data_IF_554453142799
#
_entry.id   IF_554453142799
#
_cell.length_a   1.000
_cell.length_b   1.000
_cell.length_c   1.000
_cell.angle_alpha   90.00
_cell.angle_beta   90.00
_cell.angle_gamma   90.00
#
_symmetry.space_group_name_H-M   'P 1'
#
loop_
_entity.id
_entity.type
_entity.pdbx_description
1 polymer ?
#
# COMPACT_ATOMS: atom_id res chain seq x y z
N UNK A 1 16.85 16.52 -3.83
CA UNK A 1 16.06 16.70 -4.94
C UNK A 1 14.90 17.91 -4.15
N UNK A 2 14.36 18.82 -3.72
CA UNK A 2 13.56 19.39 -3.13
C UNK A 2 12.31 18.66 -2.98
N UNK A 3 11.61 18.90 -1.46
CA UNK A 3 10.12 18.25 -1.45
C UNK A 3 9.43 18.88 -2.68
N UNK A 4 8.94 18.08 -3.34
CA UNK A 4 7.24 18.81 -4.21
C UNK A 4 6.83 18.66 -3.22
N UNK A 5 5.23 19.63 -4.29
CA UNK A 5 4.16 19.63 -3.69
C UNK A 5 3.06 19.74 -5.72
N UNK A 6 1.86 19.58 -4.86
CA UNK A 6 1.17 19.27 -3.66
C UNK A 6 1.52 17.80 -3.27
N UNK A 7 0.70 17.66 -2.15
CA UNK A 7 1.01 16.45 -0.96
C UNK A 7 0.23 16.16 -0.37
N UNK A 8 -0.26 15.38 0.21
CA UNK A 8 -1.45 14.88 1.41
C UNK A 8 -0.66 14.86 2.50
N UNK A 9 -1.42 15.31 3.74
CA UNK A 9 -0.76 15.33 4.97
C UNK A 9 -1.92 15.30 6.10
N UNK A 10 -1.15 14.59 7.24
CA UNK A 10 -2.29 14.01 7.74
C UNK A 10 -2.79 12.62 8.17
N UNK A 11 -3.65 12.51 8.76
CA UNK A 11 -4.98 11.02 9.24
C UNK A 11 -5.79 11.46 8.20
N UNK A 12 -6.29 12.58 7.92
CA UNK A 12 -6.97 12.99 7.53
C UNK A 12 -6.78 13.38 5.44
N UNK A 13 -5.59 12.95 5.15
CA UNK A 13 -5.22 13.10 3.70
C UNK A 13 -5.70 14.47 3.29
N UNK A 14 -5.33 15.71 4.03
CA UNK A 14 -5.84 16.94 3.89
C UNK A 14 -4.54 17.33 2.68
N UNK A 15 -5.20 18.35 1.56
CA UNK A 15 -3.65 18.73 0.86
C UNK A 15 -3.21 20.00 1.01
N UNK A 16 -1.73 19.33 1.19
CA UNK A 16 -0.72 20.58 1.07
C UNK A 16 -0.46 20.92 -0.12
N UNK A 17 -0.68 22.42 0.07
CA UNK A 17 0.57 22.83 -1.94
C UNK A 17 1.44 23.49 -1.47
N UNK A 18 2.07 23.59 -0.14
CA UNK A 18 3.50 24.57 -0.47
C UNK A 18 4.30 23.84 0.99
N UNK A 19 5.44 24.42 1.04
CA UNK A 19 6.55 24.24 2.17
C UNK A 19 5.70 24.75 3.39
N UNK A 20 5.61 25.91 3.28
CA UNK A 20 5.38 26.99 4.03
C UNK A 20 3.71 26.10 5.11
N UNK A 21 2.91 25.70 4.36
CA UNK A 21 2.10 24.63 4.86
C UNK A 21 2.33 23.32 5.13
N UNK A 22 2.80 23.04 4.86
CA UNK A 22 3.71 21.70 5.11
C UNK A 22 4.74 22.01 7.05
N UNK A 23 5.50 22.95 6.85
CA UNK A 23 5.97 23.23 8.01
C UNK A 23 5.16 23.68 9.18
N UNK A 24 3.79 24.37 8.70
CA UNK A 24 2.84 24.80 9.85
C UNK A 24 1.99 23.48 9.94
N UNK A 25 2.04 22.79 9.45
CA UNK A 25 1.47 21.56 9.46
C UNK A 25 2.49 20.75 11.02
N UNK A 26 3.57 20.64 10.75
CA UNK A 26 4.65 19.81 11.68
C UNK A 26 4.41 20.24 12.51
N UNK A 27 4.59 21.86 12.87
CA UNK A 27 4.57 23.13 14.01
C UNK A 27 3.26 22.64 14.95
N UNK A 28 2.63 22.52 14.16
CA UNK A 28 1.07 21.98 15.03
C UNK A 28 0.57 20.91 15.92
N UNK A 29 1.62 19.70 14.80
CA UNK A 29 1.12 18.43 15.04
C UNK A 29 1.71 17.79 15.64
N UNK A 30 3.04 18.08 15.99
CA UNK A 30 4.59 16.96 16.23
C UNK A 30 4.39 17.22 18.00
N UNK A 31 4.52 16.05 18.22
CA UNK A 31 4.18 15.93 19.87
C UNK A 31 3.29 15.35 20.04
N UNK A 32 2.03 15.66 19.50
CA UNK A 32 0.33 15.87 19.91
C UNK A 32 -0.24 14.77 18.96
N UNK A 33 0.34 14.52 17.96
CA UNK A 33 -0.05 13.31 17.09
C UNK A 33 0.90 12.74 16.55
N UNK A 34 1.16 11.80 15.44
CA UNK A 34 1.58 11.26 14.69
C UNK A 34 1.86 12.36 13.56
N UNK A 35 2.58 12.87 12.51
CA UNK A 35 2.96 13.03 11.37
C UNK A 35 2.96 12.90 10.36
N UNK A 36 2.35 12.76 9.61
CA UNK A 36 2.38 11.57 8.13
C UNK A 36 2.29 13.00 6.58
N UNK A 37 2.88 12.46 5.45
CA UNK A 37 2.84 12.90 4.15
C UNK A 37 2.48 11.79 3.41
N UNK A 38 2.18 11.91 2.30
CA UNK A 38 2.18 11.35 1.15
C UNK A 38 3.21 10.75 0.78
N UNK A 39 3.58 9.57 0.50
CA UNK A 39 5.26 8.96 -0.31
C UNK A 39 5.19 9.86 -1.67
N UNK A 40 4.31 10.00 -2.44
CA UNK A 40 4.51 10.86 -3.28
C UNK A 40 3.85 12.26 -3.55
N UNK A 41 4.28 13.22 -4.38
CA UNK A 41 3.77 14.21 -4.90
C UNK A 41 2.74 14.27 -6.06
N UNK A 42 1.80 14.95 -6.17
CA UNK A 42 0.97 14.86 -7.70
C UNK A 42 1.39 16.04 -8.44
N UNK A 43 1.06 15.89 -9.93
CA UNK A 43 1.03 17.46 -10.64
C UNK A 43 -0.28 17.85 -9.98
N UNK A 44 -1.64 17.48 -10.13
CA UNK A 44 -2.79 17.50 -10.52
C UNK A 44 -3.51 17.41 -9.53
N UNK A 45 -4.97 18.06 -9.16
CA UNK A 45 -5.81 17.66 -8.08
C UNK A 45 -7.20 17.16 -8.72
N UNK A 46 -7.89 16.32 -8.25
CA UNK A 46 -8.63 15.81 -8.62
C UNK A 46 -9.84 16.48 -9.35
N UNK A 47 -10.72 16.78 -10.62
CA UNK A 47 -11.49 17.86 -11.02
C UNK A 47 -12.55 17.92 -10.02
N UNK A 48 -13.17 16.61 -9.49
CA UNK A 48 -14.41 16.39 -9.48
C UNK A 48 -14.58 16.39 -7.65
N UNK A 49 -13.39 16.00 -7.26
CA UNK A 49 -13.11 16.66 -5.54
C UNK A 49 -11.53 17.58 -5.58
N UNK A 50 -11.60 19.17 -5.77
CA UNK A 50 -10.50 19.59 -5.65
C UNK A 50 -9.35 19.65 -4.24
N UNK A 51 -10.27 18.93 -3.25
CA UNK A 51 -10.01 18.52 -1.88
C UNK A 51 -9.10 17.47 -1.75
N UNK A 52 -8.64 16.52 -3.03
CA UNK A 52 -7.97 15.70 -3.22
C UNK A 52 -6.59 15.40 -4.51
N UNK A 53 -5.91 15.00 -4.18
CA UNK A 53 -5.14 14.84 -5.69
C UNK A 53 -5.93 13.62 -6.79
N UNK A 54 -5.17 13.94 -8.14
CA UNK A 54 -5.87 13.35 -9.17
C UNK A 54 -4.19 12.30 -8.66
N UNK A 55 -4.67 11.23 -8.08
CA UNK A 55 -3.71 10.04 -8.07
C UNK A 55 -2.80 9.29 -9.22
N UNK A 56 -3.73 9.53 -10.43
CA UNK A 56 -3.08 9.04 -11.97
C UNK A 56 -1.92 10.58 -12.58
N UNK A 57 -1.88 11.78 -11.47
CA UNK A 57 -0.77 12.71 -11.96
C UNK A 57 0.27 12.16 -10.87
N UNK A 58 0.56 11.01 -10.32
CA UNK A 58 1.22 11.09 -9.37
C UNK A 58 2.91 11.40 -9.99
N UNK A 59 4.02 11.50 -8.72
CA UNK A 59 5.04 11.48 -9.20
C UNK A 59 5.83 11.19 -8.48
N UNK A 60 6.22 10.18 -9.15
CA UNK A 60 6.83 9.08 -8.65
C UNK A 60 8.81 8.79 -8.40
N UNK A 61 8.86 9.41 -7.17
CA UNK A 61 10.67 10.00 -7.00
C UNK A 61 11.63 8.98 -6.46
N UNK A 62 10.92 7.97 -5.89
CA UNK A 62 11.74 6.63 -5.16
C UNK A 62 10.87 5.66 -5.19
N UNK A 63 11.79 4.53 -5.14
CA UNK A 63 10.81 2.86 -4.52
C UNK A 63 10.92 3.04 -2.73
N UNK A 64 10.06 2.78 -1.74
CA UNK A 64 10.40 2.40 -0.87
C UNK A 64 9.51 1.22 -0.05
N UNK A 65 10.31 1.40 0.93
CA UNK A 65 10.36 0.01 1.73
C UNK A 65 9.75 -0.04 3.15
N UNK A 66 8.81 -0.67 4.19
CA UNK A 66 8.29 -0.58 5.41
C UNK A 66 8.74 -1.87 5.83
N UNK A 67 9.60 -2.09 6.96
CA UNK A 67 10.37 -3.04 7.73
C UNK A 67 9.55 -2.55 9.25
N UNK A 68 8.78 -3.36 9.68
CA UNK A 68 7.69 -3.30 10.95
C UNK A 68 8.70 -4.48 11.96
N UNK A 69 8.92 -3.94 13.26
CA UNK A 69 8.70 -5.09 14.43
C UNK A 69 7.07 -5.90 14.36
N UNK A 70 6.90 -7.57 14.25
CA UNK A 70 5.94 -7.63 14.61
C UNK A 70 6.04 -9.04 14.57
N UNK A 71 4.65 -9.95 14.24
CA UNK A 71 4.91 -11.46 14.58
C UNK A 71 5.88 -12.22 13.41
N UNK A 72 6.13 -11.36 12.18
CA UNK A 72 7.34 -11.66 11.38
C UNK A 72 8.68 -11.62 12.07
N UNK A 73 9.25 -11.29 12.54
CA UNK A 73 10.23 -10.97 13.39
C UNK A 73 10.71 -9.94 14.54
N UNK A 74 11.72 -10.14 15.31
CA UNK A 74 12.26 -8.83 16.20
C UNK A 74 13.38 -8.09 15.65
N UNK A 75 13.37 -6.98 16.50
CA UNK A 75 14.44 -6.19 16.06
C UNK A 75 15.56 -6.14 15.41
N UNK A 76 16.21 -7.48 15.57
CA UNK A 76 17.23 -7.67 14.67
C UNK A 76 17.11 -8.51 13.39
N UNK A 77 15.84 -9.06 13.42
CA UNK A 77 15.62 -9.68 12.11
C UNK A 77 15.16 -8.32 11.31
N UNK A 78 14.73 -7.20 11.56
CA UNK A 78 14.58 -6.05 10.82
C UNK A 78 15.70 -5.39 10.48
N UNK A 79 16.84 -5.46 11.44
CA UNK A 79 17.80 -4.72 11.04
C UNK A 79 18.45 -5.54 10.43
N UNK A 80 18.84 -7.14 10.17
CA UNK A 80 19.34 -7.86 8.94
C UNK A 80 18.24 -7.59 7.76
N UNK A 81 17.06 -7.71 8.06
CA UNK A 81 16.63 -7.35 6.66
C UNK A 81 16.85 -6.07 5.83
N UNK A 82 16.55 -4.45 6.61
CA UNK A 82 16.93 -3.78 6.02
C UNK A 82 18.25 -3.98 5.91
N UNK A 83 19.52 -4.10 6.37
CA UNK A 83 20.87 -4.20 5.95
C UNK A 83 20.92 -4.89 4.28
N UNK A 84 20.29 -6.45 4.92
CA UNK A 84 20.32 -6.89 3.26
C UNK A 84 19.59 -6.53 2.34
N UNK A 85 18.78 -5.37 2.71
CA UNK A 85 18.22 -4.55 1.31
C UNK A 85 19.10 -3.61 1.00
N UNK A 86 19.55 -2.83 1.62
CA UNK A 86 20.19 -1.40 1.34
C UNK A 86 21.75 -1.95 0.47
N UNK A 87 22.01 -3.55 1.07
CA UNK A 87 23.47 -4.14 0.35
C UNK A 87 22.68 -4.01 -1.05
N UNK A 88 21.46 -4.70 -1.34
CA UNK A 88 21.13 -4.96 -2.64
C UNK A 88 20.25 -3.61 -3.79
N UNK A 89 20.31 -2.02 -2.59
CA UNK A 89 20.15 -1.30 -4.01
C UNK A 89 21.38 -0.69 -4.52
N UNK A 90 21.44 0.27 -5.68
CA UNK A 90 22.50 1.09 -6.06
C UNK A 90 21.98 2.44 -6.03
N UNK A 91 22.46 3.51 -6.00
CA UNK A 91 22.79 4.25 -6.20
C UNK A 91 22.42 5.48 -4.37
N UNK A 92 21.64 6.05 -4.66
CA UNK A 92 20.93 7.00 -3.23
C UNK A 92 20.14 6.47 -2.36
N UNK A 93 20.58 5.94 -1.01
CA UNK A 93 19.36 4.95 -0.38
C UNK A 93 19.29 6.04 0.92
N UNK A 94 18.48 6.31 1.46
CA UNK A 94 18.00 7.06 2.58
C UNK A 94 17.13 6.35 3.45
N UNK A 95 17.87 6.01 4.74
CA UNK A 95 17.24 5.27 5.88
C UNK A 95 16.32 5.64 6.56
N UNK A 96 15.35 5.92 7.41
CA UNK A 96 14.53 5.94 8.52
C UNK A 96 14.23 5.41 9.45
N UNK A 97 14.68 5.75 10.61
CA UNK A 97 14.17 4.89 12.01
C UNK A 97 12.79 5.69 12.05
N UNK A 98 11.95 4.50 12.38
CA UNK A 98 10.60 5.59 12.87
C UNK A 98 9.86 4.98 13.95
N UNK A 99 10.69 3.93 14.96
CA UNK A 99 10.52 4.10 16.07
C UNK A 99 9.89 2.85 16.81
N UNK A 100 9.63 2.10 15.18
CA UNK A 100 8.87 0.81 15.31
C UNK A 100 9.48 -0.59 14.32
N UNK A 101 10.47 0.33 13.20
CA UNK A 101 11.18 -0.25 12.40
C UNK A 101 11.85 0.95 11.52
N UNK A 102 11.78 0.37 10.29
CA UNK A 102 12.68 1.15 9.36
C UNK A 102 11.77 1.40 8.29
N UNK A 103 12.33 2.72 7.25
CA UNK A 103 11.69 3.22 6.11
C UNK A 103 12.87 3.23 5.38
N UNK A 104 13.27 2.38 4.23
CA UNK A 104 14.01 2.60 3.44
C UNK A 104 13.59 3.14 2.26
N UNK A 105 14.23 4.20 1.59
CA UNK A 105 13.75 5.16 0.32
C UNK A 105 15.29 4.97 -0.56
N UNK A 106 14.78 4.45 -1.59
CA UNK A 106 15.89 4.65 -3.35
C UNK A 106 15.65 5.53 -3.90
N UNK A 107 16.05 6.65 -3.84
CA UNK A 107 15.89 8.02 -4.38
C UNK A 107 16.26 7.61 -6.44
N UNK A 108 15.34 7.81 -7.27
CA UNK A 108 15.35 7.68 -8.83
C UNK A 108 16.01 9.04 -9.17
N UNK A 109 16.80 8.95 -10.15
CA UNK A 109 17.50 10.16 -11.07
C UNK A 109 16.18 10.75 -11.93
N UNK A 110 15.82 9.82 -12.08
CA UNK A 110 14.65 10.36 -13.12
C UNK A 110 13.21 10.42 -12.88
N UNK A 111 12.13 11.16 -12.07
CA UNK A 111 11.07 10.92 -11.51
C UNK A 111 10.08 10.35 -12.89
N UNK A 112 9.20 9.69 -12.69
CA UNK A 112 8.54 9.51 -13.61
C UNK A 112 6.57 9.62 -13.19
N UNK A 113 5.87 9.84 -13.49
CA UNK A 113 4.33 10.07 -13.76
C UNK A 113 3.45 9.63 -14.07
N UNK A 114 2.99 9.34 -13.39
CA UNK A 114 1.10 8.77 -13.45
C UNK A 114 1.13 7.52 -12.92
N UNK A 115 -0.19 6.62 -12.16
CA UNK A 115 -0.36 5.87 -11.90
C UNK A 115 -0.30 4.57 -12.85
N UNK A 116 -0.17 4.59 -13.98
CA UNK A 116 0.68 3.20 -14.86
C UNK A 116 1.48 3.26 -13.93
N UNK A 117 2.87 3.90 -13.38
CA UNK A 117 3.91 3.04 -13.10
C UNK A 117 3.64 2.62 -11.65
N UNK A 118 2.55 2.76 -10.97
CA UNK A 118 2.40 1.94 -9.54
C UNK A 118 2.53 0.28 -9.83
N UNK A 119 2.42 -0.47 -11.17
CA UNK A 119 2.83 -2.01 -11.25
C UNK A 119 4.14 -2.01 -11.02
N UNK A 120 4.88 -1.28 -12.17
CA UNK A 120 5.79 -1.28 -12.99
C UNK A 120 7.03 -0.98 -11.17
N UNK A 121 6.54 -0.06 -10.28
CA UNK A 121 7.24 0.25 -8.88
C UNK A 121 7.09 -0.94 -8.13
N UNK A 122 5.83 -1.42 -7.64
CA UNK A 122 5.84 -2.36 -6.87
C UNK A 122 6.35 -3.94 -7.13
N UNK A 123 6.72 -4.30 -9.10
CA UNK A 123 7.29 -5.33 -9.14
C UNK A 123 9.00 -5.02 -8.71
N UNK A 124 9.35 -3.84 -8.98
CA UNK A 124 10.81 -3.87 -8.84
C UNK A 124 10.83 -3.51 -7.40
N UNK A 125 10.13 -3.09 -6.13
CA UNK A 125 10.21 -2.88 -4.44
C UNK A 125 10.12 -4.35 -4.07
N UNK A 126 9.25 -5.87 -4.82
CA UNK A 126 9.33 -6.94 -4.56
C UNK A 126 10.78 -7.57 -4.88
N UNK A 127 11.00 -7.64 -6.43
CA UNK A 127 12.36 -7.70 -6.82
C UNK A 127 13.25 -7.99 -6.03
N UNK A 128 13.45 -6.76 -4.98
CA UNK A 128 14.54 -6.36 -4.37
C UNK A 128 14.45 -7.38 -2.81
N UNK A 129 13.19 -7.30 -2.22
CA UNK A 129 12.64 -7.55 -1.26
C UNK A 129 11.93 -9.09 -0.76
N UNK A 130 11.80 -9.74 -1.73
CA UNK A 130 11.16 -11.11 -2.23
C UNK A 130 10.95 -11.96 -1.11
N UNK A 131 12.53 -12.37 -0.23
CA UNK A 131 12.73 -12.70 0.57
C UNK A 131 12.87 -12.76 1.80
N UNK A 132 12.64 -11.09 1.97
CA UNK A 132 12.97 -10.60 3.57
C UNK A 132 11.76 -10.54 4.27
N UNK A 133 12.20 -11.06 5.30
CA UNK A 133 10.73 -11.34 6.21
C UNK A 133 9.91 -10.34 6.91
N UNK A 134 10.89 -9.58 7.76
CA UNK A 134 10.11 -8.78 8.10
C UNK A 134 9.56 -7.23 7.24
N UNK A 135 9.42 -7.47 5.90
CA UNK A 135 9.14 -6.49 4.94
C UNK A 135 7.30 -6.23 5.51
N UNK A 136 6.99 -5.10 5.67
CA UNK A 136 5.15 -4.89 6.02
C UNK A 136 4.26 -4.13 4.90
N UNK A 137 5.81 -3.68 3.76
CA UNK A 137 4.89 -2.78 2.81
C UNK A 137 5.41 -2.33 1.81
N UNK A 138 5.49 -1.60 0.51
CA UNK A 138 6.13 -1.29 -0.27
C UNK A 138 5.20 0.30 -0.89
N UNK A 139 6.25 0.78 -1.64
CA UNK A 139 5.38 2.01 -2.36
C UNK A 139 4.21 1.88 -3.34
N UNK A 140 3.42 2.96 -3.01
CA UNK A 140 2.53 2.68 -4.08
C UNK A 140 1.49 4.15 -4.26
N UNK A 141 0.82 4.58 -5.29
CA UNK A 141 0.16 6.49 -5.34
C UNK A 141 -0.33 7.07 -4.44
N UNK A 142 -1.17 5.96 -3.77
CA UNK A 142 -1.54 6.34 -2.51
C UNK A 142 -0.93 6.22 -0.92
N UNK A 143 0.11 5.84 -0.77
CA UNK A 143 1.01 5.61 0.23
C UNK A 143 1.08 6.64 1.28
N UNK A 144 1.00 6.41 2.21
CA UNK A 144 1.43 7.65 3.29
C UNK A 144 2.82 7.29 4.53
N UNK A 145 3.17 7.70 4.13
CA UNK A 145 5.32 7.95 5.25
C UNK A 145 5.24 8.82 6.58
N UNK A 146 5.41 8.31 7.22
CA UNK A 146 6.02 9.29 8.34
C UNK A 146 6.74 10.01 7.67
N UNK A 147 6.41 11.35 8.76
CA UNK A 147 7.84 12.44 8.39
C UNK A 147 8.66 12.44 9.18
N UNK A 148 10.11 12.28 8.92
CA UNK A 148 11.29 11.91 9.98
C UNK A 148 11.32 13.48 10.41
N UNK A 149 12.07 13.10 11.53
CA UNK A 149 12.42 14.16 12.42
C UNK A 149 10.92 14.57 13.30
N UNK A 150 9.92 13.75 12.81
CA UNK A 150 8.73 13.97 13.98
C UNK A 150 8.60 12.85 15.11
N UNK A 151 7.78 13.03 16.37
CA UNK A 151 7.90 12.13 17.47
C UNK A 151 6.38 11.31 16.77
N UNK A 152 6.99 10.19 17.22
CA UNK A 152 5.94 8.77 17.34
C UNK A 152 5.32 9.10 18.63
N UNK A 153 4.23 9.25 18.13
CA UNK A 153 3.70 9.74 20.08
C UNK A 153 3.18 7.92 20.36
N UNK A 154 2.61 7.31 19.70
CA UNK A 154 2.58 5.55 19.85
C UNK A 154 3.17 4.97 20.49
N UNK A 155 4.52 5.25 19.89
CA UNK A 155 5.79 5.02 20.67
C UNK A 155 6.50 5.60 21.47
N UNK A 156 6.47 6.67 21.76
CA UNK A 156 7.36 7.71 22.35
C UNK A 156 9.06 7.85 21.92
N UNK A 157 8.88 7.77 20.92
CA UNK A 157 10.39 7.91 20.14
C UNK A 157 9.89 8.53 18.91
N UNK A 158 11.21 9.25 18.10
CA UNK A 158 11.40 9.93 17.14
C UNK A 158 11.78 8.97 15.90
N UNK A 159 10.75 9.61 14.82
CA UNK A 159 11.46 8.96 13.50
C UNK A 159 12.68 9.97 13.64
N UNK A 160 13.80 9.52 12.76
CA UNK A 160 15.16 9.95 12.55
C UNK A 160 15.81 9.52 10.89
N UNK A 161 16.69 10.48 10.76
CA UNK A 161 17.22 9.68 9.12
C UNK A 161 18.70 9.08 9.87
N UNK A 162 18.80 7.86 9.51
CA UNK A 162 19.99 6.92 9.43
C UNK A 162 20.91 7.19 8.41
N UNK A 163 22.17 7.28 8.19
CA UNK A 163 23.13 6.68 7.43
C UNK A 163 23.12 5.24 6.81
N UNK A 164 22.28 5.65 5.85
CA UNK A 164 21.90 3.81 5.24
C UNK A 164 23.13 3.29 4.95
N UNK A 165 24.51 3.41 4.52
CA UNK A 165 25.37 3.01 4.30
C UNK A 165 26.31 1.55 6.00
N UNK A 166 26.35 3.46 6.96
CA UNK A 166 26.67 3.27 7.89
C UNK A 166 25.78 1.83 8.66
N UNK A 167 24.92 2.05 8.92
CA UNK A 167 23.81 1.22 8.92
C UNK A 167 24.27 -0.33 8.26
N UNK A 168 23.77 -0.41 7.17
CA UNK A 168 24.39 -1.53 6.39
C UNK A 168 25.85 -2.27 7.04
N UNK A 169 26.71 -1.48 7.72
CA UNK A 169 28.16 -2.19 7.57
C UNK A 169 27.85 -2.64 8.97
N UNK A 170 27.12 -1.60 9.87
CA UNK A 170 27.14 -1.93 11.31
C UNK A 170 25.62 -1.67 12.10
N UNK A 171 24.81 -2.61 11.72
CA UNK A 171 23.32 -2.28 12.28
C UNK A 171 23.11 -2.31 13.71
N UNK A 172 23.04 -0.72 14.36
CA UNK A 172 22.64 -0.26 15.69
C UNK A 172 21.27 0.36 15.83
N UNK A 173 21.27 -0.22 17.04
CA UNK A 173 19.94 0.03 17.67
C UNK A 173 19.44 1.89 17.65
N UNK A 174 18.94 1.74 16.72
CA UNK A 174 18.55 3.69 16.19
C UNK A 174 17.21 3.54 16.93
N UNK A 175 16.72 3.17 17.81
CA UNK A 175 15.45 3.68 18.81
C UNK A 175 15.59 4.65 19.44
N UNK A 176 15.54 5.84 18.76
CA UNK A 176 16.04 7.25 19.60
C UNK A 176 14.94 8.03 20.37
N UNK A 177 15.08 7.98 21.38
CA UNK A 177 14.03 8.08 22.74
C UNK A 177 14.18 9.70 22.59
N UNK A 178 15.14 10.28 22.56
CA UNK A 178 15.43 12.15 22.37
C UNK A 178 14.93 12.77 21.20
N UNK A 179 14.71 13.77 21.34
CA UNK A 179 14.86 15.07 19.80
C UNK A 179 16.20 14.71 19.26
N UNK A 180 16.46 14.32 18.06
CA UNK A 180 17.77 14.44 17.23
C UNK A 180 17.99 16.04 17.18
N UNK A 181 19.34 16.46 17.60
CA UNK A 181 19.97 17.49 17.16
C UNK A 181 20.14 17.98 15.99
N UNK A 182 18.87 17.91 14.82
CA UNK A 182 19.31 18.66 13.75
C UNK A 182 18.54 20.05 13.07
N UNK A 183 19.37 20.86 13.06
CA UNK A 183 18.57 21.90 12.15
C UNK A 183 17.91 21.53 11.38
N UNK A 184 15.68 21.25 11.32
CA UNK A 184 14.94 21.38 10.57
C UNK A 184 14.89 22.62 9.91
N UNK A 185 15.15 23.36 9.44
CA UNK A 185 14.85 25.23 8.44
C UNK A 185 15.22 24.32 7.44
N UNK A 186 14.84 23.21 6.96
CA UNK A 186 15.39 22.52 5.62
C UNK A 186 14.33 21.41 5.48
N UNK A 187 12.91 21.27 5.55
CA UNK A 187 12.40 20.40 5.66
C UNK A 187 12.09 19.37 4.34
N UNK A 188 13.06 19.34 3.44
CA UNK A 188 13.24 18.01 2.78
C UNK A 188 13.90 17.05 3.88
N UNK A 189 12.82 16.18 4.22
CA UNK A 189 12.88 14.89 5.23
C UNK A 189 13.85 14.36 4.88
N UNK A 190 13.82 14.27 3.29
CA UNK A 190 14.73 13.13 2.04
C UNK A 190 16.04 14.00 1.79
N UNK A 191 16.61 15.00 2.35
CA UNK A 191 17.75 16.01 2.24
C UNK A 191 19.08 15.23 2.93
N UNK A 192 19.81 14.17 2.25
CA UNK A 192 21.22 14.54 2.51
C UNK A 192 22.01 14.87 1.46
N UNK A 193 23.40 14.66 1.94
CA UNK A 193 24.47 14.95 1.30
C UNK A 193 24.17 14.64 -0.09
N UNK A 194 24.56 16.25 -0.62
CA UNK A 194 24.44 16.54 -2.71
C UNK A 194 25.00 15.75 -3.38
N UNK A 195 24.69 13.99 -3.07
CA UNK A 195 25.05 13.25 -4.39
C UNK A 195 24.01 13.05 -4.62
N UNK A 196 23.61 13.41 -6.42
CA UNK A 196 22.66 13.39 -7.03
C UNK A 196 22.22 11.44 -7.43
N UNK A 197 20.83 11.40 -7.48
CA UNK A 197 20.16 9.75 -7.19
C UNK A 197 20.98 9.29 -8.77
N UNK A 198 21.50 7.92 -8.63
CA UNK A 198 22.22 7.53 -10.39
C UNK A 198 21.26 6.33 -10.27
N UNK A 199 20.25 6.04 -10.19
CA UNK A 199 19.21 5.46 -10.14
C UNK A 199 17.98 5.23 -11.05
N UNK A 200 18.11 4.85 -12.15
CA UNK A 200 17.04 5.10 -13.06
C UNK A 200 16.03 3.65 -13.08
N UNK A 201 14.85 4.21 -12.75
CA UNK A 201 13.78 3.11 -12.20
C UNK A 201 13.08 2.76 -14.19
N UNK A 202 13.03 4.17 -14.85
CA UNK A 202 12.67 3.58 -16.84
C UNK A 202 13.65 2.94 -17.25
N UNK A 203 15.14 2.89 -16.89
CA UNK A 203 16.03 2.05 -17.28
C UNK A 203 15.68 0.59 -16.71
N UNK A 204 15.47 0.31 -15.53
CA UNK A 204 15.50 -1.07 -14.97
C UNK A 204 14.10 -1.57 -16.06
N UNK A 205 12.83 -1.05 -15.37
CA UNK A 205 11.72 -1.68 -16.10
C UNK A 205 12.14 -1.15 -17.68
N UNK A 206 12.89 -0.92 -18.60
CA UNK A 206 13.14 -1.56 -19.88
C UNK A 206 14.32 -2.63 -20.09
N UNK A 207 15.35 -2.58 -19.17
CA UNK A 207 15.88 -4.38 -18.96
C UNK A 207 14.89 -5.24 -18.59
N UNK A 208 14.16 -4.78 -17.65
CA UNK A 208 13.37 -6.05 -17.33
C UNK A 208 11.58 -5.61 -17.36
N UNK A 209 11.65 -6.23 -18.43
CA UNK A 209 10.04 -6.07 -19.62
C UNK A 209 9.54 -7.33 -18.75
N UNK A 210 7.86 -6.45 -18.52
CA UNK A 210 7.10 -7.79 -18.35
C UNK A 210 6.83 -8.99 -18.78
N UNK A 211 7.02 -10.14 -18.66
CA UNK A 211 7.34 -10.97 -19.14
C UNK A 211 5.57 -11.44 -19.21
N UNK A 212 5.27 -11.82 -20.68
CA UNK A 212 3.96 -12.15 -20.66
C UNK A 212 3.30 -13.71 -19.56
N UNK A 213 4.46 -14.04 -19.22
CA UNK A 213 4.16 -15.24 -18.41
C UNK A 213 3.86 -14.88 -16.82
N UNK A 214 3.60 -13.78 -16.63
CA UNK A 214 2.72 -13.75 -15.18
C UNK A 214 1.43 -14.72 -15.76
N UNK A 215 1.06 -15.26 -16.18
CA UNK A 215 -0.28 -16.02 -16.31
C UNK A 215 0.86 -16.61 -14.89
N UNK A 216 -0.56 -16.66 -13.89
CA UNK A 216 -0.40 -17.87 -12.81
C UNK A 216 -0.50 -19.23 -13.01
N UNK A 217 0.79 -19.98 -13.36
CA UNK A 217 0.75 -21.67 -13.00
C UNK A 217 0.92 -22.22 -11.72
N UNK A 218 -0.41 -22.16 -11.35
CA UNK A 218 -0.84 -22.74 -10.25
C UNK A 218 -2.14 -23.97 -10.44
N UNK A 219 -1.79 -24.67 -10.96
CA UNK A 219 -2.82 -25.51 -11.18
C UNK A 219 -2.46 -26.57 -9.49
N UNK A 220 -4.12 -25.75 -9.39
CA UNK A 220 -4.46 -26.35 -7.85
C UNK A 220 -6.08 -27.52 -8.38
N UNK A 221 -5.67 -28.53 -8.15
CA UNK A 221 -6.35 -29.60 -7.77
C UNK A 221 -7.21 -29.86 -6.49
N UNK A 222 -8.21 -28.99 -5.92
CA UNK A 222 -8.40 -29.69 -4.88
C UNK A 222 -10.00 -28.92 -4.91
N UNK A 223 -11.54 -29.90 -4.42
CA UNK A 223 -12.36 -29.77 -4.54
C UNK A 223 -12.68 -29.13 -2.88
N UNK A 224 -12.93 -27.78 -2.63
CA UNK A 224 -13.35 -26.99 -1.45
C UNK A 224 -14.64 -26.40 -2.01
N UNK A 225 -15.33 -27.42 -1.41
CA UNK A 225 -16.86 -27.58 -1.07
C UNK A 225 -17.47 -25.51 -0.70
N UNK A 226 -17.91 -24.86 -1.71
CA UNK A 226 -18.36 -23.37 -0.69
C UNK A 226 -19.72 -23.77 0.06
N UNK A 227 -19.94 -22.84 1.15
CA UNK A 227 -21.36 -22.62 2.10
C UNK A 227 -21.66 -21.45 1.54
N UNK A 228 -21.65 -21.19 0.44
CA UNK A 228 -21.87 -19.76 0.27
C UNK A 228 -23.39 -19.69 -0.22
N UNK A 229 -24.63 -19.22 0.23
CA UNK A 229 -25.75 -18.43 -0.71
C UNK A 229 -25.47 -18.09 -2.25
N UNK A 230 -24.31 -16.97 -2.23
CA UNK A 230 -24.07 -16.27 -3.36
C UNK A 230 -22.79 -17.41 -4.32
N UNK A 231 -23.33 -17.70 -5.71
CA UNK A 231 -22.28 -18.27 -6.40
C UNK A 231 -21.68 -17.20 -6.85
N UNK A 232 -20.16 -18.12 -6.40
CA UNK A 232 -19.23 -17.25 -6.34
C UNK A 232 -18.91 -17.68 -8.09
N UNK A 233 -17.94 -16.60 -8.86
CA UNK A 233 -17.63 -17.06 -10.24
C UNK A 233 -16.26 -18.06 -9.87
N UNK A 234 -16.00 -18.86 -10.69
CA UNK A 234 -15.36 -20.31 -10.66
C UNK A 234 -13.59 -19.26 -10.58
N UNK A 235 -13.59 -17.82 -11.53
CA UNK A 235 -11.92 -17.22 -11.06
C UNK A 235 -11.85 -16.32 -9.75
N UNK A 236 -12.54 -16.28 -9.52
CA UNK A 236 -12.75 -15.62 -8.08
C UNK A 236 -12.62 -16.46 -6.89
N UNK A 237 -13.53 -17.74 -7.51
CA UNK A 237 -13.33 -19.12 -6.30
C UNK A 237 -12.08 -19.55 -6.29
N UNK A 238 -11.05 -19.80 -7.60
CA UNK A 238 -10.19 -20.37 -7.55
C UNK A 238 -8.42 -19.17 -6.45
N UNK A 239 -9.41 -17.64 -6.92
CA UNK A 239 -8.43 -16.91 -5.66
C UNK A 239 -8.63 -16.63 -4.85
N UNK A 240 -9.22 -17.07 -4.17
CA UNK A 240 -9.94 -16.90 -2.37
C UNK A 240 -9.99 -18.62 -2.04
N UNK A 241 -8.82 -18.91 -2.67
CA UNK A 241 -8.95 -21.04 -1.69
C UNK A 241 -7.49 -20.84 -1.34
N UNK A 242 -6.56 -19.63 -1.69
CA UNK A 242 -5.05 -19.52 -0.82
C UNK A 242 -5.25 -18.73 0.35
N UNK A 243 -3.96 -19.45 0.95
CA UNK A 243 -4.03 -18.94 2.49
C UNK A 243 -4.06 -17.32 2.78
N UNK A 244 -3.48 -16.38 1.97
CA UNK A 244 -3.54 -15.23 2.02
C UNK A 244 -3.85 -14.78 0.57
N UNK A 245 -4.93 -14.24 0.61
CA UNK A 245 -5.54 -13.96 -0.79
C UNK A 245 -4.66 -12.37 -0.62
N UNK A 246 -4.45 -11.51 -2.11
CA UNK A 246 -4.27 -9.80 -1.76
C UNK A 246 -5.82 -9.48 -1.40
N UNK A 247 -5.31 -8.09 -0.67
CA UNK A 247 -6.42 -7.56 -0.59
C UNK A 247 -7.41 -6.92 -1.69
N UNK A 248 -6.71 -6.84 -3.06
CA UNK A 248 -7.72 -6.46 -4.31
C UNK A 248 -8.89 -8.13 -4.37
N UNK A 249 -8.17 -8.98 -4.10
CA UNK A 249 -9.13 -10.20 -4.40
C UNK A 249 -9.87 -10.33 -3.27
N UNK A 250 -9.52 -9.91 -1.74
CA UNK A 250 -10.92 -9.99 -0.77
C UNK A 250 -11.55 -8.60 -0.96
N UNK A 251 -11.26 -7.33 -1.62
CA UNK A 251 -12.16 -6.36 -1.93
C UNK A 251 -12.95 -6.92 -3.21
N UNK A 252 -12.63 -7.72 -4.22
CA UNK A 252 -13.61 -8.60 -5.23
C UNK A 252 -14.61 -9.03 -4.77
N UNK A 253 -14.46 -9.91 -3.07
CA UNK A 253 -15.03 -11.01 -2.97
C UNK A 253 -16.23 -10.37 -2.34
N UNK A 254 -16.20 -9.30 -1.38
CA UNK A 254 -16.93 -8.33 -0.52
C UNK A 254 -17.72 -7.84 -1.61
N UNK A 255 -17.62 -7.13 -2.48
CA UNK A 255 -18.27 -6.72 -3.48
C UNK A 255 -19.28 -7.51 -4.51
N UNK A 256 -18.47 -8.77 -4.83
CA UNK A 256 -19.87 -9.15 -5.19
C UNK A 256 -20.37 -9.95 -4.80
N UNK A 257 -20.45 -10.96 -3.55
CA UNK A 257 -21.28 -10.82 -2.50
C UNK A 257 -22.23 -10.12 -2.06
N UNK A 258 -21.93 -8.54 -2.07
CA UNK A 258 -22.72 -7.62 -1.84
C UNK A 258 -23.70 -7.15 -2.62
N UNK A 259 -22.84 -7.10 -3.95
CA UNK A 259 -23.98 -7.03 -4.90
C UNK A 259 -24.98 -8.09 -5.40
N UNK A 260 -24.97 -9.08 -5.05
CA UNK A 260 -25.51 -10.62 -5.24
C UNK A 260 -26.78 -10.24 -4.40
N UNK A 261 -26.52 -10.36 -2.87
CA UNK A 261 -27.06 -10.08 -1.47
C UNK A 261 -28.15 -9.11 -1.81
N UNK A 262 -27.43 -8.04 -2.44
CA UNK A 262 -28.40 -6.81 -2.87
C UNK A 262 -29.34 -7.38 -3.82
N UNK A 263 -29.14 -8.15 -5.33
CA UNK A 263 -30.14 -8.07 -5.79
C UNK A 263 -29.67 -7.22 -7.05
N UNK A 264 -28.63 -6.99 -7.19
CA UNK A 264 -28.21 -5.45 -7.90
C UNK A 264 -29.15 -4.35 -7.60
N UNK A 265 -29.71 -4.17 -6.46
CA UNK A 265 -30.25 -2.84 -6.09
C UNK A 265 -29.02 -1.93 -5.41
N UNK A 266 -29.43 -0.57 -5.74
CA UNK A 266 -28.12 0.39 -5.50
C UNK A 266 -27.80 0.49 -3.45
N UNK A 267 -27.56 0.58 -3.29
CA UNK A 267 -26.88 0.28 -1.76
C UNK A 267 -27.67 1.48 -1.20
N UNK A 268 -28.05 2.48 -1.41
CA UNK A 268 -28.36 3.47 -1.29
C UNK A 268 -30.26 3.20 -0.45
N UNK A 269 -30.07 2.56 -1.22
CA UNK A 269 -31.89 1.69 -1.30
C UNK A 269 -31.96 1.06 -0.16
N UNK A 270 -30.67 -0.07 0.28
CA UNK A 270 -31.05 -1.07 1.03
C UNK A 270 -30.97 -0.72 2.35
N UNK A 271 -32.08 -1.53 3.15
CA UNK A 271 -32.01 -1.01 4.76
C UNK A 271 -31.38 -1.28 5.70
N UNK A 272 -30.90 -0.35 7.19
CA UNK A 272 -29.60 -1.09 7.65
C UNK A 272 -30.05 -2.02 8.32
N UNK A 273 -30.99 -2.63 8.66
CA UNK A 273 -30.94 -4.21 9.52
C UNK A 273 -30.24 -5.52 7.92
N UNK A 274 -30.83 -4.63 6.98
CA UNK A 274 -30.45 -6.13 5.91
C UNK A 274 -29.18 -5.69 5.82
N UNK A 275 -28.62 -4.40 5.55
CA UNK A 275 -27.18 -4.56 6.00
C UNK A 275 -26.57 -4.72 6.72
N UNK A 276 -27.03 -5.13 7.84
CA UNK A 276 -26.23 -5.97 9.05
C UNK A 276 -26.34 -7.29 8.79
N UNK A 277 -27.33 -7.91 8.33
CA UNK A 277 -27.32 -9.41 8.01
C UNK A 277 -26.38 -9.40 6.72
N UNK A 278 -26.51 -8.97 5.86
CA UNK A 278 -25.43 -8.85 4.91
C UNK A 278 -24.28 -8.67 5.26
N UNK A 279 -23.87 -8.20 6.14
CA UNK A 279 -22.19 -7.97 6.72
C UNK A 279 -21.96 -9.01 7.55
N UNK A 280 -23.33 -9.74 8.43
CA UNK A 280 -22.60 -11.44 8.90
C UNK A 280 -22.21 -12.27 8.36
N UNK A 281 -23.78 -12.53 6.85
CA UNK A 281 -23.56 -13.30 5.81
C UNK A 281 -22.05 -13.28 5.58
N UNK A 282 -21.42 -12.16 4.66
CA UNK A 282 -20.11 -11.87 4.25
C UNK A 282 -18.94 -12.18 5.17
N UNK A 283 -19.51 -11.62 6.19
CA UNK A 283 -18.44 -12.11 7.84
C UNK A 283 -17.78 -13.93 7.77
N UNK A 284 -19.30 -14.16 8.23
CA UNK A 284 -19.09 -15.86 8.24
C UNK A 284 -18.34 -16.44 7.08
N UNK A 285 -18.60 -16.14 5.83
CA UNK A 285 -18.34 -16.58 4.36
C UNK A 285 -16.77 -16.60 4.59
N UNK A 286 -16.27 -15.49 4.87
CA UNK A 286 -14.89 -15.39 4.65
C UNK A 286 -14.13 -16.13 5.55
N UNK A 287 -14.76 -16.09 7.05
CA UNK A 287 -14.45 -16.81 8.25
C UNK A 287 -13.79 -18.24 7.78
N UNK A 288 -14.96 -19.37 7.22
CA UNK A 288 -14.53 -20.00 6.27
C UNK A 288 -13.56 -20.34 5.31
N UNK A 289 -12.89 -19.62 4.94
CA UNK A 289 -11.80 -19.70 3.83
C UNK A 289 -10.35 -19.76 4.97
N UNK A 290 -10.54 -19.63 5.86
CA UNK A 290 -9.52 -19.98 6.88
C UNK A 290 -7.82 -19.04 6.46
N UNK A 291 -8.51 -17.96 6.23
CA UNK A 291 -7.49 -16.64 5.60
C UNK A 291 -6.09 -16.51 7.11
N UNK A 292 -4.90 -16.59 6.56
CA UNK A 292 -3.77 -16.79 7.69
C UNK A 292 -3.55 -15.47 8.62
N UNK A 293 -4.27 -14.59 7.89
CA UNK A 293 -4.35 -13.02 8.48
C UNK A 293 -5.40 -12.48 8.88
N UNK A 294 -6.87 -13.37 8.76
CA UNK A 294 -8.15 -13.05 8.84
C UNK A 294 -7.97 -12.95 11.18
N UNK A 295 -8.64 -11.25 10.50
CA UNK A 295 -9.73 -10.57 11.66
C UNK A 295 -10.79 -10.38 11.62
N UNK A 296 -11.39 -10.62 12.40
CA UNK A 296 -13.19 -10.18 12.31
C UNK A 296 -13.52 -9.07 12.58
N UNK A 297 -12.84 -8.26 13.45
CA UNK A 297 -12.94 -6.75 13.88
C UNK A 297 -12.43 -6.37 12.86
N UNK A 298 -11.61 -6.21 12.04
CA UNK A 298 -10.74 -5.55 10.97
C UNK A 298 -11.89 -5.77 9.57
N UNK A 299 -12.07 -6.99 9.50
CA UNK A 299 -12.91 -7.47 8.21
C UNK A 299 -14.19 -7.10 8.03
N UNK A 300 -14.91 -6.86 9.29
CA UNK A 300 -16.37 -6.47 9.67
C UNK A 300 -16.03 -4.60 9.20
N UNK A 301 -15.60 -4.19 9.89
CA UNK A 301 -15.38 -2.82 9.19
C UNK A 301 -14.53 -2.53 7.84
N UNK A 302 -14.14 -3.39 6.90
CA UNK A 302 -13.75 -2.82 5.52
C UNK A 302 -15.33 -3.32 4.78
N UNK A 303 -16.35 -5.07 5.47
CA UNK A 303 -17.13 -4.97 5.00
C UNK A 303 -18.20 -3.95 4.97
N UNK A 304 -18.43 -3.07 5.90
CA UNK A 304 -19.17 -2.29 6.33
C UNK A 304 -19.19 -1.06 5.08
N UNK A 305 -17.62 -0.84 4.93
CA UNK A 305 -18.06 0.36 3.81
C UNK A 305 -17.86 -0.43 2.92
N UNK A 306 -17.35 -1.27 2.17
CA UNK A 306 -17.56 -2.01 0.90
C UNK A 306 -18.94 -2.07 0.51
N UNK A 307 -20.15 -2.34 1.42
CA UNK A 307 -21.41 -2.67 1.50
C UNK A 307 -22.17 -1.22 1.12
N UNK A 308 -21.26 0.12 0.99
CA UNK A 308 -21.53 1.28 0.21
C UNK A 308 -21.46 1.21 -1.00
N UNK A 309 -20.54 0.50 -1.34
CA UNK A 309 -20.90 0.69 -3.25
C UNK A 309 -21.67 -0.14 -3.62
N UNK A 310 -21.98 0.45 -4.98
CA UNK A 310 -23.54 -0.03 -5.79
C UNK A 310 -22.79 -0.66 -6.88
N UNK A 311 -21.76 -1.41 -6.99
CA UNK A 311 -21.24 -2.30 -8.10
C UNK A 311 -19.95 -3.08 -7.88
N UNK A 312 -19.73 -4.38 -7.90
CA UNK A 312 -18.83 -5.09 -7.97
C UNK A 312 -17.75 -5.06 -9.05
N UNK A 313 -16.44 -5.26 -8.97
CA UNK A 313 -15.53 -5.50 -10.42
C UNK A 313 -16.21 -6.16 -11.27
N UNK A 314 -15.78 -5.20 -12.60
CA UNK A 314 -16.01 -5.31 -13.83
C UNK A 314 -15.61 -6.69 -14.56
N UNK A 315 -15.82 -7.24 -15.55
CA UNK A 315 -14.86 -8.56 -16.17
C UNK A 315 -13.44 -7.86 -16.84
N UNK A 316 -13.38 -6.27 -17.06
CA UNK A 316 -12.49 -6.34 -17.43
C UNK A 316 -11.55 -6.09 -16.14
N UNK A 317 -11.55 -6.03 -15.31
CA UNK A 317 -11.20 -5.76 -13.90
C UNK A 317 -10.62 -7.42 -13.76
N UNK A 318 -11.25 -8.31 -13.38
CA UNK A 318 -10.90 -9.70 -13.57
C UNK A 318 -9.96 -10.33 -14.55
N UNK A 319 -9.97 -10.25 -15.77
CA UNK A 319 -9.56 -9.68 -17.15
C UNK A 319 -7.71 -9.20 -17.11
N UNK A 320 -7.91 -7.93 -16.61
CA UNK A 320 -6.73 -7.33 -16.79
C UNK A 320 -5.63 -7.89 -15.37
N UNK A 321 -6.12 -8.98 -14.22
CA UNK A 321 -5.73 -9.27 -13.54
C UNK A 321 -5.13 -11.01 -13.22
N UNK A 322 -5.59 -11.19 -15.01
CA UNK A 322 -4.78 -12.82 -15.23
C UNK A 322 -6.39 -13.56 -14.03
N UNK A 323 -7.31 -13.62 -13.73
CA UNK A 323 -7.91 -14.22 -12.85
C UNK A 323 -8.91 -14.48 -13.68
N UNK A 324 -9.92 -13.96 -15.25
CA UNK A 324 -10.64 -15.04 -15.97
C UNK A 324 -10.38 -14.60 -17.27
N UNK A 325 -10.35 -15.85 -18.17
CA UNK A 325 -9.98 -16.29 -19.59
C UNK A 325 -11.58 -15.99 -20.84
N UNK A 326 -12.25 -15.42 -19.96
CA UNK A 326 -13.19 -15.12 -20.50
C UNK A 326 -14.37 -15.91 -20.42
N UNK A 327 -14.31 -17.01 -20.25
CA UNK A 327 -15.80 -18.13 -20.59
C UNK A 327 -16.17 -18.44 -19.07
N UNK A 328 -16.07 -17.74 -18.19
CA UNK A 328 -17.11 -17.44 -16.72
C UNK A 328 -18.27 -16.94 -17.32
N UNK A 329 -19.32 -17.60 -16.77
CA UNK A 329 -20.78 -17.85 -16.59
C UNK A 329 -20.87 -16.37 -16.34
N UNK A 330 -20.33 -16.15 -14.81
CA UNK A 330 -20.51 -14.16 -14.55
C UNK A 330 -20.76 -13.65 -15.31
N UNK A 331 -19.99 -13.25 -16.31
CA UNK A 331 -19.48 -12.50 -17.39
C UNK A 331 -20.29 -13.04 -18.92
N UNK A 332 -21.46 -13.97 -18.73
CA UNK A 332 -22.46 -13.97 -19.41
C UNK A 332 -23.90 -13.42 -19.01
N UNK A 333 -24.21 -13.39 -17.45
CA UNK A 333 -25.13 -12.99 -17.35
C UNK A 333 -25.09 -11.54 -17.35
N UNK A 334 -24.13 -10.46 -16.99
CA UNK A 334 -24.33 -9.37 -17.40
C UNK A 334 -24.13 -8.78 -18.79
N UNK A 335 -23.72 -9.30 -20.12
CA UNK A 335 -24.39 -9.01 -20.89
C UNK A 335 -26.04 -9.13 -21.64
N UNK A 336 -26.34 -9.58 -20.62
CA UNK A 336 -27.98 -9.49 -21.00
C UNK A 336 -28.83 -8.83 -20.23
N UNK A 337 -28.51 -8.32 -19.15
CA UNK A 337 -28.92 -6.63 -18.79
C UNK A 337 -28.42 -5.50 -18.69
#
# INVERSE_FOLDING_TARGET
MLLSFPREIGLRRSICPSLDRFSSYIDTVNGKANCYTSLFSFRERDPQRPWKPDYNSVVIDRAWWDFDMGERGGIDDVKRDVATLINRLEGDVRLVATGRGFHVHQLFKDPVVGGSWDRKLNRYERSKAHDLKTLDGVGFAKKMTRIPDTFNVSRGRWAVNIDAREFADSPMDFLIPTRPVNDYTHLDPFRGDNLAPTFSITRWAIENPESEEWVSTGSFSGEVGSHSTVPIPPCLDRAITVSNPTHEIRVALVLHMAENLRWFAPASTVPADKLRSMEDEILNYIQTLEWRDFNPTVSRGHIRTLLTYDRSPSEGWYAARGLCDGDCWAHNLRRRN
#
